data_IF_887362963998
#
_entry.id   IF_887362963998
#
_cell.length_a   1.000
_cell.length_b   1.000
_cell.length_c   1.000
_cell.angle_alpha   90.00
_cell.angle_beta   90.00
_cell.angle_gamma   90.00
#
_symmetry.space_group_name_H-M   'P 1'
#
loop_
_entity.id
_entity.type
_entity.pdbx_description
1 polymer ?
#
# COMPACT_ATOMS: atom_id res chain seq x y z
N UNK A 1 21.52 4.24 -26.27
CA UNK A 1 20.90 4.92 -24.96
C UNK A 1 20.68 3.29 -24.22
N UNK A 2 20.98 3.43 -22.74
CA UNK A 2 20.62 2.35 -21.66
C UNK A 2 19.42 2.40 -21.33
N UNK A 3 18.12 2.03 -21.70
CA UNK A 3 16.43 2.50 -21.15
C UNK A 3 17.03 1.15 -19.94
N UNK A 4 17.20 2.01 -18.61
CA UNK A 4 16.60 1.10 -17.62
C UNK A 4 15.64 1.00 -17.51
N UNK A 5 14.68 -0.06 -17.68
CA UNK A 5 13.72 -1.12 -17.15
C UNK A 5 13.72 -0.70 -15.65
N UNK A 6 12.89 -0.21 -14.74
CA UNK A 6 12.19 0.03 -13.77
C UNK A 6 11.50 -1.26 -13.51
N UNK A 7 12.20 -2.41 -13.33
CA UNK A 7 11.30 -3.31 -13.06
C UNK A 7 10.38 -3.02 -11.15
N UNK A 8 9.77 -2.46 -11.14
CA UNK A 8 9.28 -2.21 -9.57
C UNK A 8 8.54 -3.43 -9.14
N UNK A 9 9.41 -3.95 -8.42
CA UNK A 9 9.15 -4.65 -7.40
C UNK A 9 7.65 -4.68 -6.85
N UNK A 10 6.99 -5.94 -7.00
CA UNK A 10 5.87 -6.39 -6.06
C UNK A 10 5.71 -5.55 -4.72
N UNK A 11 6.45 -5.45 -4.13
CA UNK A 11 6.78 -4.67 -3.21
C UNK A 11 6.96 -3.18 -2.69
N UNK A 12 7.39 -2.97 -3.73
CA UNK A 12 6.94 -1.42 -4.29
C UNK A 12 5.71 -0.97 -4.95
N UNK A 13 5.35 -2.11 -5.61
CA UNK A 13 3.72 -1.55 -5.83
C UNK A 13 2.54 -1.89 -4.99
N UNK A 14 2.85 -2.86 -3.43
CA UNK A 14 2.06 -2.41 -2.54
C UNK A 14 2.48 -1.34 -1.54
N UNK A 15 3.93 -0.95 -1.84
CA UNK A 15 4.34 0.23 -1.11
C UNK A 15 3.68 1.43 -2.01
N UNK A 16 3.40 1.50 -3.06
CA UNK A 16 2.53 2.81 -3.91
C UNK A 16 1.65 2.96 -3.77
N UNK A 17 0.93 1.69 -3.64
CA UNK A 17 -0.89 1.59 -3.53
C UNK A 17 -1.18 2.02 -2.02
N UNK A 18 0.20 1.87 -0.73
CA UNK A 18 -0.17 2.45 0.69
C UNK A 18 0.31 3.86 0.08
N UNK A 19 1.66 4.24 -0.12
CA UNK A 19 2.31 5.32 -0.23
C UNK A 19 1.56 6.45 -0.95
N UNK A 20 -0.16 6.31 -1.99
CA UNK A 20 -0.89 7.30 -2.21
C UNK A 20 -2.04 8.21 -1.10
N UNK A 21 -0.87 7.70 0.36
CA UNK A 21 -1.19 8.54 1.37
C UNK A 21 -0.18 8.90 1.76
N UNK A 22 0.34 10.05 1.90
CA UNK A 22 1.45 10.77 2.44
C UNK A 22 1.50 10.79 3.78
N UNK A 23 2.15 9.40 4.55
CA UNK A 23 2.57 9.50 5.99
C UNK A 23 4.13 9.72 5.70
N UNK A 24 4.43 11.21 6.34
CA UNK A 24 5.90 11.31 6.33
C UNK A 24 6.73 11.22 7.62
N UNK A 25 7.66 10.10 7.18
CA UNK A 25 8.09 8.99 8.54
C UNK A 25 9.15 9.76 8.87
N UNK A 26 9.31 10.70 10.16
CA UNK A 26 10.69 11.18 10.30
C UNK A 26 11.74 10.48 10.23
N UNK A 27 12.87 11.01 9.90
CA UNK A 27 14.58 10.38 9.63
C UNK A 27 14.79 10.17 11.03
N UNK A 28 15.50 9.38 11.43
CA UNK A 28 16.35 8.80 13.10
C UNK A 28 17.65 8.27 12.58
N UNK A 29 18.27 9.10 13.05
CA UNK A 29 20.08 8.76 12.85
C UNK A 29 20.29 7.59 13.20
N UNK A 30 21.35 6.92 12.58
CA UNK A 30 21.54 5.87 12.86
C UNK A 30 23.28 5.76 13.52
N UNK A 31 23.49 5.17 14.74
CA UNK A 31 24.28 4.53 15.34
C UNK A 31 25.23 3.55 14.93
N UNK A 32 26.11 3.48 14.94
CA UNK A 32 27.09 1.98 14.63
C UNK A 32 27.40 1.26 15.88
N UNK A 33 27.05 0.03 15.44
CA UNK A 33 27.42 -1.30 16.21
C UNK A 33 28.84 -1.59 16.75
N UNK A 34 29.31 -1.90 18.06
CA UNK A 34 30.33 -3.04 18.03
C UNK A 34 30.62 -3.59 18.04
N UNK A 35 31.41 -4.35 17.53
CA UNK A 35 31.63 -5.90 17.55
C UNK A 35 32.11 -6.50 18.76
N UNK A 36 31.16 -7.51 18.99
CA UNK A 36 31.82 -8.45 20.39
C UNK A 36 31.98 -9.93 19.91
N UNK A 37 33.36 -10.42 19.78
CA UNK A 37 33.95 -11.85 19.58
C UNK A 37 33.95 -12.81 20.75
N UNK A 38 33.09 -13.86 21.04
CA UNK A 38 33.00 -15.11 21.52
C UNK A 38 33.38 -16.25 20.57
N UNK A 39 34.64 -16.89 21.43
CA UNK A 39 34.94 -18.27 21.01
C UNK A 39 33.97 -19.47 21.20
N UNK A 40 34.27 -20.30 20.18
CA UNK A 40 34.06 -21.78 19.71
C UNK A 40 34.44 -22.76 21.03
N UNK A 41 33.49 -23.50 21.11
CA UNK A 41 33.54 -25.39 21.84
C UNK A 41 33.27 -26.17 20.95
N UNK A 42 34.03 -27.50 20.88
CA UNK A 42 33.73 -27.91 20.19
C UNK A 42 32.75 -29.43 20.37
N UNK A 43 31.74 -29.99 20.50
CA UNK A 43 31.34 -31.42 20.44
C UNK A 43 31.11 -32.29 19.42
N UNK A 44 31.52 -33.40 19.82
CA UNK A 44 32.07 -34.50 18.53
C UNK A 44 30.23 -35.32 18.97
N UNK A 45 30.27 -36.27 17.55
CA UNK A 45 29.28 -37.12 17.32
C UNK A 45 28.93 -38.43 17.85
N UNK A 46 27.93 -38.93 17.99
CA UNK A 46 27.48 -40.41 17.87
C UNK A 46 26.51 -40.21 17.34
N UNK A 47 26.51 -41.43 16.45
CA UNK A 47 25.36 -42.03 15.28
C UNK A 47 24.75 -43.42 16.23
N UNK A 48 23.17 -43.36 16.61
CA UNK A 48 22.72 -44.80 16.03
C UNK A 48 21.66 -45.05 15.25
N UNK A 49 21.34 -45.77 14.23
CA UNK A 49 20.16 -46.23 13.91
C UNK A 49 19.12 -47.36 15.01
N UNK A 50 17.91 -47.02 14.55
CA UNK A 50 17.35 -48.46 14.60
C UNK A 50 15.89 -47.56 14.06
N UNK A 51 15.14 -48.27 13.10
CA UNK A 51 13.64 -48.61 12.88
C UNK A 51 13.20 -49.71 13.38
N UNK A 52 11.89 -50.35 12.81
CA UNK A 52 10.48 -50.01 13.14
C UNK A 52 10.23 -51.32 13.90
N UNK A 53 8.89 -50.98 14.95
CA UNK A 53 8.00 -51.92 14.60
C UNK A 53 6.13 -51.56 14.77
N UNK A 54 5.53 -51.96 14.25
CA UNK A 54 4.04 -51.36 14.73
C UNK A 54 3.61 -51.93 16.28
N UNK A 55 2.23 -51.84 16.72
CA UNK A 55 1.28 -52.24 17.23
C UNK A 55 0.23 -51.54 18.00
N UNK A 56 -0.98 -51.97 17.31
CA UNK A 56 -2.31 -50.85 17.91
C UNK A 56 -2.54 -52.12 19.27
N UNK A 57 -3.20 -51.37 19.98
CA UNK A 57 -4.80 -51.91 20.44
C UNK A 57 -5.41 -50.65 21.35
N UNK A 58 -6.76 -50.39 20.55
CA UNK A 58 -7.98 -49.50 20.88
C UNK A 58 -7.82 -50.15 22.17
N UNK A 59 -8.78 -48.99 23.06
CA UNK A 59 -9.28 -49.00 24.27
C UNK A 59 -10.39 -47.70 24.72
N UNK A 60 -11.60 -47.88 24.98
CA UNK A 60 -12.88 -47.06 25.04
C UNK A 60 -12.62 -46.45 26.91
N UNK A 61 -12.77 -44.86 25.90
CA UNK A 61 -12.89 -44.43 27.84
C UNK A 61 -14.24 -43.34 27.66
N UNK A 62 -14.95 -43.77 28.54
CA UNK A 62 -16.48 -43.39 28.92
C UNK A 62 -16.80 -42.22 28.47
N UNK A 63 -18.29 -41.87 27.64
CA UNK A 63 -18.67 -40.39 27.95
C UNK A 63 -19.42 -40.44 29.14
N UNK A 64 -19.31 -39.51 29.90
CA UNK A 64 -20.00 -38.72 31.33
C UNK A 64 -20.60 -37.57 31.36
N UNK A 65 -21.84 -37.60 30.94
CA UNK A 65 -22.96 -36.93 30.64
C UNK A 65 -22.95 -35.78 32.39
N UNK A 66 -23.02 -34.64 32.16
CA UNK A 66 -23.31 -33.90 33.04
C UNK A 66 -24.60 -33.24 32.62
N UNK A 67 -25.24 -33.53 33.91
CA UNK A 67 -26.89 -32.80 33.84
C UNK A 67 -26.91 -31.47 33.96
N UNK A 68 -27.27 -30.72 33.07
CA UNK A 68 -27.49 -29.09 33.21
C UNK A 68 -29.04 -29.04 33.37
N UNK A 69 -29.29 -28.62 35.09
CA UNK A 69 -30.91 -27.84 35.21
C UNK A 69 -31.23 -26.78 34.35
N UNK A 70 -32.26 -26.85 34.06
CA UNK A 70 -33.70 -25.75 32.98
C UNK A 70 -33.40 -24.53 34.19
N UNK A 71 -32.86 -23.33 34.14
CA UNK A 71 -33.36 -21.77 34.53
C UNK A 71 -34.18 -21.28 34.12
N UNK A 72 -35.51 -20.89 34.93
CA UNK A 72 -36.13 -20.35 34.46
C UNK A 72 -36.88 -19.48 33.47
N UNK A 73 -37.63 -19.97 32.77
CA UNK A 73 -38.69 -18.61 32.09
C UNK A 73 -39.04 -17.11 32.46
N UNK A 74 -38.44 -16.30 32.04
CA UNK A 74 -39.61 -14.69 32.76
C UNK A 74 -40.60 -14.38 31.53
N UNK A 75 -41.70 -14.53 32.31
CA UNK A 75 -43.03 -14.10 31.42
C UNK A 75 -43.48 -12.91 30.39
N UNK A 76 -44.00 -13.22 29.52
CA UNK A 76 -44.95 -12.45 28.16
C UNK A 76 -44.90 -11.37 29.03
N UNK A 77 -44.43 -10.20 27.88
CA UNK A 77 -45.13 -9.06 27.72
C UNK A 77 -46.21 -8.83 26.84
N UNK A 78 -47.52 -7.76 27.39
CA UNK A 78 -48.48 -7.74 26.58
C UNK A 78 -48.61 -7.04 25.47
N UNK A 79 -48.67 -7.61 24.57
CA UNK A 79 -49.00 -6.70 23.25
C UNK A 79 -50.25 -6.14 22.89
N UNK A 80 -49.90 -4.63 22.72
CA UNK A 80 -50.72 -3.65 22.87
C UNK A 80 -51.35 -3.52 20.98
N UNK A 81 -52.75 -3.97 20.49
CA UNK A 81 -53.27 -3.98 19.34
C UNK A 81 -53.05 -2.23 19.07
N UNK A 82 -52.75 -2.69 17.80
CA UNK A 82 -52.37 -1.00 16.86
C UNK A 82 -53.97 -0.39 15.87
N UNK A 83 -53.91 0.72 16.30
CA UNK A 83 -55.34 1.28 15.89
C UNK A 83 -54.89 1.35 14.09
N UNK A 84 -56.30 1.49 13.46
CA UNK A 84 -56.46 0.41 11.93
C UNK A 84 -56.08 2.24 11.71
N UNK A 85 -55.47 2.71 10.67
CA UNK A 85 -54.74 3.79 9.75
C UNK A 85 -55.96 4.04 9.23
N UNK A 86 -56.68 4.56 8.47
CA UNK A 86 -57.77 4.95 7.64
C UNK A 86 -57.03 5.20 6.11
N UNK A 87 -57.56 4.73 5.34
CA UNK A 87 -56.96 4.42 3.81
C UNK A 87 -57.71 5.13 3.27
N UNK A 88 -57.03 7.02 2.71
CA UNK A 88 -57.59 7.86 1.98
C UNK A 88 -57.59 7.39 0.31
N UNK A 89 -58.61 7.23 0.03
CA UNK A 89 -58.35 6.88 -1.36
C UNK A 89 -58.50 8.38 -2.60
N UNK A 90 -57.30 7.62 -3.17
CA UNK A 90 -56.53 9.19 -4.34
C UNK A 90 -56.95 8.38 -5.34
N UNK A 91 -57.65 9.42 -6.19
CA UNK A 91 -58.77 9.16 -7.63
C UNK A 91 -57.49 10.00 -8.41
N UNK A 92 -56.97 8.68 -9.34
CA UNK A 92 -56.61 8.70 -10.83
C UNK A 92 -57.11 9.84 -11.73
N UNK A 93 -56.50 11.50 -12.20
CA UNK A 93 -57.01 12.15 -13.53
C UNK A 93 -56.72 12.03 -14.38
N UNK A 94 -57.20 11.86 -15.26
CA UNK A 94 -57.14 10.73 -16.60
C UNK A 94 -56.44 11.69 -17.48
N UNK A 95 -54.99 11.70 -18.09
CA UNK A 95 -54.04 12.45 -18.79
C UNK A 95 -54.41 12.09 -20.49
N UNK A 96 -54.68 12.64 -20.98
CA UNK A 96 -55.31 12.38 -22.67
C UNK A 96 -54.31 12.06 -23.24
N UNK A 97 -54.50 11.22 -24.72
CA UNK A 97 -53.72 10.70 -25.68
C UNK A 97 -53.26 11.70 -26.17
N UNK A 98 -51.87 12.42 -26.70
CA UNK A 98 -51.27 12.37 -27.87
C UNK A 98 -49.93 12.45 -27.96
N UNK A 99 -49.41 11.23 -28.73
CA UNK A 99 -47.66 11.38 -28.97
C UNK A 99 -47.12 10.61 -30.07
N UNK A 100 -46.74 11.20 -31.07
CA UNK A 100 -46.73 10.65 -32.00
C UNK A 100 -45.84 9.44 -32.55
N UNK A 101 -45.71 8.55 -33.85
CA UNK A 101 -44.74 7.32 -33.28
C UNK A 101 -43.14 7.80 -33.63
N UNK A 102 -42.88 7.61 -32.82
CA UNK A 102 -41.18 7.56 -32.94
C UNK A 102 -40.46 6.23 -33.46
N UNK A 103 -39.81 6.97 -34.66
CA UNK A 103 -38.85 5.51 -35.18
C UNK A 103 -38.30 4.89 -33.98
N UNK A 104 -38.38 3.40 -34.11
CA UNK A 104 -37.30 2.62 -33.53
C UNK A 104 -36.07 2.33 -33.78
N UNK A 105 -35.50 3.47 -33.19
CA UNK A 105 -33.82 2.83 -33.16
C UNK A 105 -33.45 1.71 -32.55
N UNK A 106 -32.75 0.90 -33.80
CA UNK A 106 -32.79 -0.71 -33.22
C UNK A 106 -31.40 -0.60 -32.92
N UNK A 107 -31.67 -0.96 -31.09
CA UNK A 107 -31.10 -1.08 -30.02
C UNK A 107 -30.22 -2.56 -29.97
N UNK A 108 -29.06 -1.96 -30.59
CA UNK A 108 -28.21 -3.37 -30.54
C UNK A 108 -27.43 -3.62 -29.31
N UNK A 109 -27.85 -5.32 -29.19
CA UNK A 109 -28.07 -5.52 -28.01
C UNK A 109 -26.34 -5.45 -27.73
N UNK A 110 -26.02 -5.01 -26.38
CA UNK A 110 -25.02 -4.56 -25.71
C UNK A 110 -24.67 -5.91 -25.19
N UNK A 111 -23.71 -7.02 -25.99
CA UNK A 111 -23.13 -7.86 -25.38
C UNK A 111 -22.67 -7.86 -23.90
N UNK A 112 -23.29 -8.69 -23.33
CA UNK A 112 -23.25 -8.71 -21.58
C UNK A 112 -21.63 -9.33 -21.40
N UNK A 113 -21.05 -8.59 -21.52
CA UNK A 113 -19.66 -8.82 -21.32
C UNK A 113 -20.25 -10.06 -19.95
N UNK A 114 -19.53 -11.01 -20.10
CA UNK A 114 -19.47 -12.24 -18.75
C UNK A 114 -18.42 -11.87 -18.01
N UNK A 115 -19.46 -11.55 -16.58
CA UNK A 115 -18.48 -11.17 -15.79
C UNK A 115 -17.61 -11.78 -14.92
N UNK A 116 -16.50 -11.17 -15.75
CA UNK A 116 -15.16 -12.05 -15.18
C UNK A 116 -15.23 -11.86 -13.48
N UNK A 117 -14.92 -13.44 -12.91
CA UNK A 117 -15.21 -13.44 -11.93
C UNK A 117 -13.60 -13.46 -11.40
N UNK A 118 -13.03 -12.31 -11.01
CA UNK A 118 -11.59 -12.02 -10.36
C UNK A 118 -11.52 -13.07 -9.48
N UNK A 119 -12.49 -13.16 -8.78
CA UNK A 119 -12.31 -14.22 -7.62
C UNK A 119 -11.47 -15.51 -7.55
N UNK A 120 -11.76 -16.07 -8.82
CA UNK A 120 -11.26 -17.51 -9.36
C UNK A 120 -9.68 -17.45 -9.46
N UNK A 121 -9.79 -16.34 -9.58
CA UNK A 121 -8.25 -15.62 -9.95
C UNK A 121 -7.16 -15.37 -8.50
N UNK A 122 -7.48 -15.62 -7.69
CA UNK A 122 -6.55 -15.65 -6.80
C UNK A 122 -5.57 -16.78 -5.90
N UNK A 123 -4.65 -16.23 -5.15
CA UNK A 123 -3.54 -17.40 -4.94
C UNK A 123 -4.35 -18.61 -4.33
N UNK A 124 -4.40 -19.93 -4.29
CA UNK A 124 -5.72 -20.91 -3.68
C UNK A 124 -4.45 -20.90 -1.96
N UNK A 125 -3.53 -20.45 -1.42
CA UNK A 125 -2.95 -20.51 -0.40
C UNK A 125 -2.47 -19.28 0.14
N UNK A 126 -3.74 -18.07 -0.18
CA UNK A 126 -3.70 -16.88 0.00
C UNK A 126 -4.22 -16.48 1.34
N UNK A 127 -3.43 -15.74 2.31
CA UNK A 127 -3.66 -15.08 3.78
C UNK A 127 -4.17 -13.84 3.91
N UNK A 128 -3.91 -13.19 2.34
CA UNK A 128 -3.81 -11.46 2.27
C UNK A 128 -4.35 -11.45 0.73
N UNK A 129 -5.46 -10.81 1.20
CA UNK A 129 -6.00 -9.94 -0.49
C UNK A 129 -6.04 -8.91 -0.49
N UNK A 130 -5.58 -7.87 -1.19
CA UNK A 130 -5.85 -6.50 -1.41
C UNK A 130 -6.83 -6.49 -2.89
N UNK A 131 -8.05 -5.26 -2.75
CA UNK A 131 -8.30 -5.29 -3.80
C UNK A 131 -8.29 -3.54 -4.29
N UNK A 132 -8.32 -3.44 -5.70
CA UNK A 132 -8.63 -1.82 -6.16
C UNK A 132 -10.14 -1.85 -7.03
N UNK A 133 -11.33 -1.24 -6.86
CA UNK A 133 -11.49 -0.67 -8.25
C UNK A 133 -11.28 0.57 -8.75
N UNK A 134 -10.36 -0.09 -9.56
CA UNK A 134 -9.69 1.73 -10.39
C UNK A 134 -10.81 2.12 -10.56
N UNK A 135 -11.83 2.07 -11.84
CA UNK A 135 -12.54 2.88 -12.51
C UNK A 135 -13.23 3.58 -11.35
N UNK A 136 -14.00 3.06 -10.36
CA UNK A 136 -15.12 3.69 -9.34
C UNK A 136 -14.25 4.60 -8.81
N UNK A 137 -12.70 4.22 -8.22
CA UNK A 137 -11.68 4.93 -7.62
C UNK A 137 -11.61 6.38 -8.69
N UNK A 138 -11.41 6.14 -10.08
CA UNK A 138 -10.67 7.07 -10.41
C UNK A 138 -11.89 8.25 -10.99
N UNK A 139 -13.40 7.84 -11.47
CA UNK A 139 -14.65 8.58 -11.59
C UNK A 139 -15.20 9.27 -10.20
N UNK A 140 -14.90 8.86 -9.07
CA UNK A 140 -14.85 9.43 -7.68
C UNK A 140 -14.61 10.49 -7.43
N UNK A 141 -15.81 11.78 -6.90
CA UNK A 141 -15.15 12.93 -6.85
C UNK A 141 -13.67 13.27 -6.07
N UNK A 142 -13.87 12.41 -4.75
CA UNK A 142 -12.76 12.30 -4.47
C UNK A 142 -11.53 11.88 -5.11
N UNK A 143 -11.47 11.02 -5.67
CA UNK A 143 -10.58 10.33 -6.90
C UNK A 143 -10.13 11.52 -8.19
N UNK A 144 -11.03 11.98 -8.55
CA UNK A 144 -10.70 12.75 -9.32
C UNK A 144 -10.48 14.43 -9.00
N UNK A 145 -10.32 14.67 -7.32
CA UNK A 145 -9.40 15.81 -6.85
C UNK A 145 -8.43 15.09 -6.78
N UNK A 146 -7.85 13.78 -6.54
CA UNK A 146 -6.40 13.60 -6.10
C UNK A 146 -5.74 13.35 -7.53
N UNK A 147 -6.63 12.75 -8.53
CA UNK A 147 -6.03 12.71 -10.27
C UNK A 147 -4.99 13.98 -10.55
N UNK A 148 -6.28 15.66 -9.90
CA UNK A 148 -5.60 16.34 -10.20
C UNK A 148 -4.81 17.42 -9.55
N UNK A 149 -4.47 16.46 -8.49
CA UNK A 149 -3.40 17.44 -7.54
C UNK A 149 -1.91 16.32 -7.92
N UNK A 150 -2.05 14.78 -8.40
CA UNK A 150 -1.02 13.86 -8.91
C UNK A 150 -0.69 14.66 -10.11
N UNK A 151 -1.41 14.75 -11.42
CA UNK A 151 -1.32 15.46 -12.48
C UNK A 151 -0.35 16.44 -12.12
N UNK A 152 -0.56 17.65 -11.32
CA UNK A 152 0.46 18.16 -11.23
C UNK A 152 1.51 18.18 -10.99
N UNK A 153 1.94 17.34 -9.72
CA UNK A 153 3.15 16.74 -9.74
C UNK A 153 3.75 15.77 -10.71
N UNK A 154 3.32 15.20 -11.44
CA UNK A 154 3.24 13.74 -12.57
C UNK A 154 4.05 14.39 -13.45
N UNK A 155 3.89 15.95 -13.91
CA UNK A 155 4.98 16.45 -14.93
C UNK A 155 6.01 16.73 -14.42
N UNK A 156 6.87 16.51 -13.75
CA UNK A 156 8.21 16.53 -12.79
C UNK A 156 8.36 14.75 -13.46
N UNK A 157 8.06 13.96 -13.01
CA UNK A 157 7.97 11.99 -13.72
C UNK A 157 8.48 12.38 -14.63
N UNK A 158 9.47 12.36 -15.78
CA UNK A 158 9.41 11.76 -17.22
C UNK A 158 9.81 9.95 -16.69
N UNK A 159 8.62 9.76 -18.06
CA UNK A 159 8.54 8.44 -17.56
C UNK A 159 6.90 8.00 -17.23
N UNK A 160 6.66 8.83 -16.21
CA UNK A 160 5.19 7.79 -15.79
C UNK A 160 3.65 8.25 -16.61
N UNK A 161 3.96 8.76 -17.87
CA UNK A 161 2.98 9.03 -18.93
C UNK A 161 2.51 7.77 -19.41
N UNK A 162 3.40 6.70 -19.77
CA UNK A 162 3.23 5.40 -20.89
C UNK A 162 2.65 4.60 -19.26
N UNK A 163 3.43 4.62 -18.14
CA UNK A 163 2.65 3.66 -17.22
C UNK A 163 0.50 4.32 -16.57
N UNK A 164 0.55 5.38 -16.51
CA UNK A 164 -0.37 5.82 -16.67
C UNK A 164 -1.89 5.41 -17.52
N UNK A 165 -0.84 5.43 -18.95
CA UNK A 165 -1.99 5.39 -19.97
C UNK A 165 -2.11 3.98 -20.26
N UNK A 166 -2.05 2.43 -19.18
CA UNK A 166 -2.18 1.53 -18.66
C UNK A 166 -3.15 1.09 -17.94
N UNK A 167 -3.00 2.29 -16.52
CA UNK A 167 -3.40 2.14 -15.45
C UNK A 167 -5.16 2.72 -16.08
N UNK A 168 -5.20 3.90 -17.09
CA UNK A 168 -6.06 4.16 -17.71
C UNK A 168 -7.45 3.06 -18.40
N UNK A 169 -7.34 1.77 -18.74
CA UNK A 169 -7.75 0.60 -19.00
C UNK A 169 -7.77 -0.54 -18.26
N UNK A 170 -7.49 -0.46 -16.85
CA UNK A 170 -7.64 -1.17 -15.49
C UNK A 170 -8.73 -0.72 -15.39
N UNK A 171 -9.78 -1.74 -14.81
CA UNK A 171 -11.18 -1.98 -14.69
C UNK A 171 -10.67 -2.06 -12.88
N UNK A 172 -10.19 -3.08 -12.38
CA UNK A 172 -10.39 -3.43 -10.94
C UNK A 172 -8.62 -4.40 -11.18
N UNK A 173 -7.97 -4.22 -10.00
CA UNK A 173 -6.76 -4.54 -9.38
C UNK A 173 -7.10 -5.50 -8.39
N UNK A 174 -6.69 -6.85 -8.15
CA UNK A 174 -6.85 -8.03 -6.80
C UNK A 174 -5.45 -8.71 -6.39
N UNK A 175 -4.92 -8.29 -5.50
CA UNK A 175 -3.56 -8.69 -5.26
C UNK A 175 -3.94 -9.69 -4.38
N UNK A 176 -3.48 -11.17 -4.49
CA UNK A 176 -3.36 -12.43 -3.53
C UNK A 176 -2.14 -12.42 -2.94
N UNK A 177 -1.70 -12.92 -1.76
CA UNK A 177 -0.56 -13.50 -1.19
C UNK A 177 -0.93 -14.62 -0.23
N UNK A 178 0.13 -15.43 0.22
CA UNK A 178 0.09 -15.89 1.66
C UNK A 178 0.29 -15.56 2.96
N UNK A 179 0.16 -14.54 2.77
CA UNK A 179 1.09 -13.10 3.92
C UNK A 179 2.57 -13.35 4.45
N UNK A 180 3.19 -14.41 3.83
CA UNK A 180 4.32 -14.86 4.21
C UNK A 180 5.61 -14.01 4.01
N UNK A 181 6.49 -13.69 4.94
CA UNK A 181 7.77 -12.48 4.51
C UNK A 181 8.60 -13.21 3.40
N UNK A 182 8.94 -12.59 2.37
CA UNK A 182 10.06 -13.31 1.53
C UNK A 182 10.88 -13.63 2.53
N UNK A 183 11.22 -14.55 2.21
CA UNK A 183 12.35 -15.66 2.67
C UNK A 183 14.03 -14.84 2.08
N UNK A 184 15.11 -15.13 2.70
CA UNK A 184 16.31 -14.84 2.14
C UNK A 184 16.59 -15.24 0.77
N UNK A 185 15.94 -16.47 0.33
CA UNK A 185 16.18 -17.19 -0.94
C UNK A 185 15.01 -16.78 -1.77
N UNK A 186 13.80 -16.12 -1.54
CA UNK A 186 12.49 -16.24 -2.16
C UNK A 186 11.86 -14.66 -1.76
N UNK A 187 11.09 -14.55 -2.54
CA UNK A 187 10.14 -13.52 -2.72
C UNK A 187 8.88 -14.26 -2.72
N UNK A 188 8.00 -13.74 -1.83
CA UNK A 188 6.74 -14.30 -1.78
C UNK A 188 5.65 -14.88 -2.89
N UNK A 189 5.06 -15.60 -2.38
CA UNK A 189 4.09 -15.80 -3.68
C UNK A 189 2.90 -14.82 -3.63
N UNK A 190 3.17 -14.04 -4.82
CA UNK A 190 2.25 -12.90 -4.92
C UNK A 190 1.54 -13.48 -6.38
N UNK A 191 0.28 -13.52 -6.12
CA UNK A 191 -0.73 -13.18 -7.47
C UNK A 191 -1.09 -11.62 -7.71
N UNK A 192 -1.02 -11.07 -8.81
CA UNK A 192 -1.88 -9.68 -8.96
C UNK A 192 -2.65 -10.15 -10.35
N UNK A 193 -4.27 -9.71 -10.26
CA UNK A 193 -5.03 -9.85 -10.82
C UNK A 193 -5.56 -8.54 -11.80
N UNK A 194 -5.28 -8.04 -12.86
CA UNK A 194 -5.49 -6.98 -13.66
C UNK A 194 -6.66 -7.26 -14.29
N UNK A 195 -8.00 -7.07 -14.09
CA UNK A 195 -9.11 -6.60 -15.09
C UNK A 195 -9.26 -5.52 -15.64
N UNK A 196 -9.17 -5.10 -16.93
CA UNK A 196 -9.28 -4.41 -17.92
C UNK A 196 -9.74 -3.89 -18.97
N UNK A 197 -9.15 -3.49 -20.29
CA UNK A 197 -8.60 -3.93 -21.18
C UNK A 197 -7.39 -3.92 -21.59
N UNK A 198 -7.13 -4.87 -21.96
CA UNK A 198 -5.78 -4.88 -22.43
C UNK A 198 -5.40 -5.62 -24.02
N UNK A 199 -4.57 -4.51 -24.65
CA UNK A 199 -4.59 -4.58 -25.97
C UNK A 199 -2.88 -5.34 -26.37
N UNK A 200 -3.05 -6.43 -26.65
CA UNK A 200 -1.57 -7.50 -26.88
C UNK A 200 -0.65 -6.81 -27.43
N UNK A 201 -1.18 -5.77 -28.79
CA UNK A 201 -0.05 -5.27 -29.52
C UNK A 201 0.41 -3.76 -28.72
N UNK A 202 0.14 -2.89 -27.12
CA UNK A 202 0.13 -2.36 -26.39
C UNK A 202 1.23 -3.10 -26.21
N UNK A 203 0.79 -4.19 -25.22
CA UNK A 203 1.50 -4.74 -24.35
C UNK A 203 2.92 -5.05 -24.80
N UNK A 204 2.97 -6.28 -26.06
CA UNK A 204 4.15 -6.36 -26.48
C UNK A 204 5.17 -5.30 -26.75
N UNK A 205 4.45 -4.12 -27.26
CA UNK A 205 5.42 -3.20 -27.46
C UNK A 205 6.35 -2.77 -25.97
N UNK A 206 5.32 -2.42 -24.88
CA UNK A 206 6.35 -2.04 -24.05
C UNK A 206 7.26 -3.24 -23.18
N UNK A 207 7.08 -4.05 -23.45
CA UNK A 207 7.87 -5.37 -22.98
C UNK A 207 9.24 -5.41 -23.41
N UNK A 208 10.61 -5.26 -22.87
CA UNK A 208 11.56 -5.86 -23.36
C UNK A 208 11.75 -6.31 -25.21
N UNK A 209 12.43 -6.10 -26.07
CA UNK A 209 12.81 -7.23 -27.16
C UNK A 209 13.49 -8.07 -26.55
N UNK A 210 12.64 -9.22 -27.72
CA UNK A 210 12.89 -10.58 -27.63
C UNK A 210 12.44 -11.40 -26.59
N UNK A 211 11.22 -10.62 -25.77
CA UNK A 211 9.97 -11.52 -24.76
C UNK A 211 9.22 -12.63 -25.51
N UNK A 212 9.27 -13.62 -24.95
CA UNK A 212 8.22 -14.44 -25.75
C UNK A 212 7.21 -14.89 -25.42
N UNK A 213 6.47 -15.38 -26.41
CA UNK A 213 4.87 -15.97 -25.41
C UNK A 213 5.06 -17.63 -25.67
N UNK A 214 4.56 -17.94 -24.64
CA UNK A 214 4.69 -19.51 -24.35
C UNK A 214 2.99 -19.62 -24.49
N UNK A 215 2.78 -20.48 -24.80
CA UNK A 215 1.32 -21.07 -24.35
C UNK A 215 1.15 -21.84 -23.19
N UNK A 216 0.89 -21.24 -21.85
CA UNK A 216 0.87 -22.28 -20.32
C UNK A 216 -0.50 -22.25 -20.06
N UNK A 217 -0.98 -23.33 -19.82
CA UNK A 217 -2.38 -23.48 -19.43
C UNK A 217 -3.41 -22.79 -19.78
N UNK A 218 -3.11 -22.75 -21.21
CA UNK A 218 -4.66 -22.34 -22.04
C UNK A 218 -4.73 -20.42 -21.64
N UNK A 219 -3.23 -19.93 -21.13
CA UNK A 219 -3.10 -18.18 -21.05
C UNK A 219 -1.52 -18.46 -22.05
N UNK A 220 -1.48 -17.13 -22.21
CA UNK A 220 -0.42 -16.91 -23.03
C UNK A 220 0.76 -16.00 -22.12
N UNK A 221 1.84 -16.88 -22.12
CA UNK A 221 2.64 -16.38 -21.05
C UNK A 221 3.92 -15.23 -21.74
N UNK A 222 3.77 -14.04 -21.12
CA UNK A 222 4.82 -12.90 -21.28
C UNK A 222 6.40 -13.69 -20.56
N UNK A 223 7.34 -14.19 -21.29
CA UNK A 223 8.33 -14.89 -20.57
C UNK A 223 10.08 -13.50 -21.25
N UNK A 224 10.30 -13.07 -20.65
CA UNK A 224 11.79 -11.82 -20.80
C UNK A 224 13.10 -13.25 -21.05
N UNK A 225 13.59 -12.90 -22.26
CA UNK A 225 14.64 -13.63 -22.94
C UNK A 225 16.07 -13.65 -21.38
N UNK A 226 15.97 -13.15 -20.67
CA UNK A 226 16.88 -13.03 -19.47
C UNK A 226 16.62 -13.85 -18.27
N UNK A 227 15.23 -14.34 -18.42
CA UNK A 227 14.87 -14.88 -16.58
C UNK A 227 15.67 -16.39 -16.41
N UNK A 228 16.85 -16.16 -15.75
CA UNK A 228 17.03 -17.20 -15.02
C UNK A 228 17.19 -17.35 -13.26
N UNK A 229 15.86 -16.85 -13.33
CA UNK A 229 15.59 -16.43 -11.58
C UNK A 229 13.93 -17.01 -11.73
N UNK A 230 13.42 -16.88 -10.28
CA UNK A 230 12.03 -17.02 -10.28
C UNK A 230 11.65 -15.36 -10.30
N UNK A 231 11.22 -14.74 -11.75
CA UNK A 231 10.99 -13.51 -12.06
C UNK A 231 9.89 -13.54 -12.03
N UNK A 232 8.90 -12.36 -11.95
CA UNK A 232 7.45 -12.19 -12.42
C UNK A 232 7.25 -12.16 -14.02
N UNK A 233 6.08 -13.56 -13.76
CA UNK A 233 5.53 -12.96 -15.36
C UNK A 233 4.22 -12.64 -15.07
N UNK A 234 4.01 -12.65 -16.62
CA UNK A 234 2.98 -11.93 -17.06
C UNK A 234 2.06 -13.16 -17.64
N UNK A 235 1.06 -13.41 -17.29
CA UNK A 235 0.13 -14.32 -18.28
C UNK A 235 -1.45 -13.44 -19.00
N UNK A 236 -1.53 -13.35 -19.80
CA UNK A 236 -2.66 -12.98 -20.42
C UNK A 236 -3.41 -14.29 -20.84
N UNK A 237 -4.85 -14.29 -19.93
CA UNK A 237 -5.64 -15.50 -19.93
C UNK A 237 -6.49 -14.80 -21.19
N UNK A 238 -7.17 -13.75 -21.01
CA UNK A 238 -7.78 -13.15 -22.13
C UNK A 238 -7.90 -12.11 -22.37
N UNK A 239 -9.05 -11.14 -23.20
CA UNK A 239 -8.04 -9.83 -23.53
C UNK A 239 -8.70 -8.80 -22.75
N UNK A 240 -9.03 -9.15 -21.30
CA UNK A 240 -9.50 -8.41 -20.46
C UNK A 240 -8.92 -8.50 -18.99
N UNK A 241 -7.88 -9.79 -19.05
CA UNK A 241 -7.27 -10.39 -17.58
C UNK A 241 -6.19 -11.07 -18.16
N UNK A 242 -5.20 -10.04 -17.42
CA UNK A 242 -3.30 -10.22 -17.10
C UNK A 242 -3.47 -10.61 -15.08
N UNK A 243 -2.68 -11.78 -15.73
CA UNK A 243 -1.67 -12.49 -14.47
C UNK A 243 -0.47 -11.61 -13.97
N UNK A 244 -0.36 -11.51 -13.15
CA UNK A 244 1.21 -11.38 -13.01
C UNK A 244 1.47 -11.67 -11.51
N UNK A 245 2.86 -12.79 -11.72
CA UNK A 245 2.93 -13.44 -10.45
C UNK A 245 4.25 -14.66 -10.59
N UNK A 246 5.30 -15.30 -10.08
CA UNK A 246 6.00 -16.32 -10.07
C UNK A 246 5.32 -17.42 -11.04
N UNK A 247 6.25 -18.14 -11.89
CA UNK A 247 5.63 -19.12 -13.10
C UNK A 247 4.63 -20.24 -11.77
N UNK A 248 5.04 -20.54 -11.01
CA UNK A 248 4.25 -21.36 -9.62
C UNK A 248 2.97 -20.82 -9.38
N UNK A 249 3.15 -20.03 -8.93
CA UNK A 249 1.73 -19.19 -8.18
C UNK A 249 0.86 -19.19 -10.15
N UNK A 250 1.47 -19.11 -10.71
CA UNK A 250 0.19 -18.80 -11.89
C UNK A 250 0.27 -20.00 -12.32
N UNK A 251 0.63 -21.09 -12.27
CA UNK A 251 0.27 -22.31 -12.46
C UNK A 251 -0.55 -22.90 -11.62
N UNK A 252 -0.40 -22.66 -10.31
CA UNK A 252 -1.22 -22.64 -9.71
C UNK A 252 -3.08 -22.10 -9.53
N UNK A 253 -2.84 -20.77 -9.89
CA UNK A 253 -3.98 -20.01 -10.01
C UNK A 253 -5.05 -20.52 -11.55
N UNK A 254 -4.13 -20.88 -13.02
CA UNK A 254 -4.66 -21.41 -14.38
C UNK A 254 -4.95 -22.67 -14.04
N UNK A 255 -4.48 -23.99 -12.68
CA UNK A 255 -4.74 -24.85 -13.22
C UNK A 255 -6.11 -25.48 -13.04
N UNK A 256 -7.04 -24.99 -12.38
CA UNK A 256 -8.76 -24.99 -12.48
C UNK A 256 -9.30 -24.02 -11.27
N UNK A 257 -9.39 -22.98 -12.04
CA UNK A 257 -10.59 -22.23 -11.09
C UNK A 257 -10.47 -21.74 -10.08
N UNK A 258 -9.29 -21.88 -9.44
CA UNK A 258 -8.57 -21.72 -8.06
C UNK A 258 -8.77 -20.47 -7.24
N UNK A 259 -10.19 -20.19 -6.71
CA UNK A 259 -10.15 -19.07 -5.81
C UNK A 259 -9.59 -19.54 -4.43
N UNK A 260 -9.56 -19.02 -3.64
CA UNK A 260 -8.81 -18.85 -2.27
C UNK A 260 -9.99 -20.00 -1.78
N UNK A 261 -9.31 -21.17 -0.71
CA UNK A 261 -9.68 -21.58 -0.38
C UNK A 261 -10.04 -21.50 1.37
N UNK A 262 -9.86 -20.27 2.06
CA UNK A 262 -10.52 -19.28 2.62
C UNK A 262 -11.52 -18.74 2.60
N UNK A 263 -12.31 -19.52 2.33
CA UNK A 263 -14.00 -18.89 2.81
C UNK A 263 -14.51 -17.48 3.67
N UNK A 264 -13.62 -17.36 4.68
CA UNK A 264 -14.20 -16.66 5.73
C UNK A 264 -13.53 -15.63 5.14
N UNK A 265 -11.85 -15.24 4.64
CA UNK A 265 -11.51 -14.44 3.87
C UNK A 265 -12.06 -14.18 2.69
N UNK A 266 -12.72 -14.81 2.05
CA UNK A 266 -12.85 -14.50 0.83
C UNK A 266 -14.99 -13.60 1.12
N UNK A 267 -15.40 -14.15 2.02
CA UNK A 267 -16.69 -13.23 2.19
C UNK A 267 -16.47 -11.81 3.02
N UNK A 268 -15.49 -11.98 3.74
CA UNK A 268 -14.72 -10.59 4.36
C UNK A 268 -14.46 -9.48 3.01
N UNK A 269 -13.41 -9.95 2.60
CA UNK A 269 -13.28 -9.05 1.15
C UNK A 269 -14.07 -8.89 0.56
N UNK A 270 -15.33 -9.62 -0.06
CA UNK A 270 -16.74 -9.34 -0.78
C UNK A 270 -17.58 -8.28 -0.10
N UNK A 271 -17.96 -8.56 1.26
CA UNK A 271 -18.59 -7.77 1.71
C UNK A 271 -17.62 -5.54 1.98
N UNK A 272 -16.28 -5.94 2.00
CA UNK A 272 -15.45 -4.40 1.92
C UNK A 272 -15.48 -3.98 1.03
N UNK A 273 -15.65 -4.96 -0.13
CA UNK A 273 -15.60 -4.61 -1.97
C UNK A 273 -16.59 -3.69 -2.06
N UNK A 274 -18.01 -4.47 -1.20
CA UNK A 274 -19.21 -3.99 -1.82
C UNK A 274 -19.54 -2.46 -1.48
N UNK A 275 -17.99 -2.03 -0.29
CA UNK A 275 -18.32 -0.34 0.37
C UNK A 275 -17.12 0.12 0.37
N UNK A 276 -16.17 -0.28 -0.21
CA UNK A 276 -14.89 0.65 -0.21
C UNK A 276 -14.33 0.24 -1.83
N UNK A 277 -13.64 0.93 -2.48
CA UNK A 277 -12.99 1.19 -3.55
C UNK A 277 -11.22 0.75 -3.91
N UNK A 278 -11.17 0.76 -2.55
CA UNK A 278 -9.79 0.39 -2.01
C UNK A 278 -10.38 -0.14 -1.01
N UNK A 279 -9.68 -1.69 -0.89
CA UNK A 279 -9.40 -2.76 0.34
C UNK A 279 -8.58 -3.91 0.67
N UNK A 280 -8.10 -3.97 1.76
CA UNK A 280 -7.48 -5.25 1.78
C UNK A 280 -7.93 -5.77 3.33
N UNK A 281 -7.67 -7.32 2.90
CA UNK A 281 -8.02 -8.30 4.50
C UNK A 281 -7.30 -9.08 4.48
N UNK A 282 -6.61 -9.51 5.81
CA UNK A 282 -5.55 -10.09 6.08
C UNK A 282 -6.27 -11.00 7.31
N UNK A 283 -5.65 -12.34 7.01
CA UNK A 283 -5.71 -13.20 8.09
C UNK A 283 -4.68 -13.80 8.52
N UNK A 284 -3.76 -12.71 8.67
CA UNK A 284 -2.44 -12.98 9.16
C UNK A 284 -2.27 -11.79 10.03
N UNK A 285 -1.36 -11.48 11.11
CA UNK A 285 -0.77 -10.46 11.32
C UNK A 285 -0.20 -9.23 11.13
N UNK A 286 -0.11 -8.31 10.87
CA UNK A 286 0.47 -7.36 9.97
C UNK A 286 1.99 -7.55 10.22
N UNK A 287 2.46 -8.02 11.45
CA UNK A 287 4.26 -8.00 11.67
C UNK A 287 4.64 -9.10 10.61
N UNK A 288 3.91 -10.25 10.83
CA UNK A 288 4.00 -11.37 9.88
C UNK A 288 4.42 -11.44 8.59
N UNK A 289 3.28 -10.95 8.22
CA UNK A 289 3.48 -10.24 6.70
C UNK A 289 4.32 -9.10 6.48
N UNK A 290 4.91 -8.30 7.46
CA UNK A 290 6.11 -7.43 7.15
C UNK A 290 7.26 -7.93 7.36
N UNK A 291 7.43 -9.45 8.11
CA UNK A 291 8.25 -9.97 8.21
C UNK A 291 9.21 -10.14 8.91
N UNK A 292 8.47 -9.57 10.15
CA UNK A 292 8.95 -9.27 11.66
C UNK A 292 8.63 -7.81 12.46
N UNK A 293 8.73 -7.77 13.57
CA UNK A 293 8.03 -6.91 14.49
C UNK A 293 8.70 -5.28 13.95
N UNK A 294 8.29 -4.43 13.55
CA UNK A 294 8.34 -3.54 13.68
C UNK A 294 9.01 -2.45 14.71
N UNK A 295 9.79 -2.14 14.48
CA UNK A 295 10.82 -1.39 16.06
C UNK A 295 9.34 -0.22 16.51
N UNK A 296 8.82 -0.12 16.92
CA UNK A 296 7.93 0.97 18.08
C UNK A 296 6.39 0.55 17.82
N UNK A 297 5.93 -1.03 16.70
CA UNK A 297 4.82 -1.56 16.52
C UNK A 297 4.85 -2.51 17.04
N UNK A 298 5.26 -2.77 18.73
CA UNK A 298 4.66 -4.22 19.49
C UNK A 298 3.49 -4.08 19.62
N UNK A 299 2.80 -2.64 19.65
CA UNK A 299 0.96 -3.22 20.13
C UNK A 299 0.51 -3.93 19.05
N UNK A 300 0.95 -3.74 17.69
CA UNK A 300 0.22 -4.65 16.64
C UNK A 300 0.66 -6.26 16.55
N UNK A 301 1.34 -6.67 16.77
CA UNK A 301 1.73 -7.85 17.49
C UNK A 301 0.74 -8.93 17.75
N UNK A 302 -0.27 -8.49 18.86
CA UNK A 302 -1.23 -8.96 18.95
C UNK A 302 -2.31 -8.45 18.11
N UNK A 303 -2.55 -8.13 17.11
CA UNK A 303 -3.64 -8.35 15.78
C UNK A 303 -2.93 -9.52 15.14
N UNK A 304 -4.38 -10.49 15.13
CA UNK A 304 -4.51 -11.87 14.79
C UNK A 304 -4.68 -11.37 12.90
N UNK A 305 -5.70 -10.48 12.56
CA UNK A 305 -6.42 -10.45 11.59
C UNK A 305 -6.99 -8.79 11.62
N UNK A 306 -6.94 -8.53 10.07
CA UNK A 306 -7.15 -6.55 9.95
C UNK A 306 -7.95 -6.92 8.60
N UNK A 307 -9.24 -6.10 8.57
CA UNK A 307 -9.49 -5.63 7.86
C UNK A 307 -9.13 -3.90 7.21
N UNK A 308 -9.16 -3.69 6.16
CA UNK A 308 -8.87 -1.95 6.13
C UNK A 308 -9.66 -1.55 4.37
N UNK A 309 -10.40 -0.69 4.69
CA UNK A 309 -10.86 -0.40 3.46
C UNK A 309 -11.00 1.45 3.07
N UNK A 310 -11.14 1.96 2.01
CA UNK A 310 -11.01 3.41 1.72
C UNK A 310 -12.24 3.47 0.63
N UNK A 311 -13.23 4.33 1.22
CA UNK A 311 -14.14 5.00 0.44
C UNK A 311 -14.07 6.16 -0.09
N UNK A 312 -14.31 6.11 -1.58
CA UNK A 312 -14.25 7.54 -2.29
C UNK A 312 -15.31 8.32 -2.39
N UNK A 313 -16.44 7.40 -2.74
CA UNK A 313 -18.03 8.17 -3.61
C UNK A 313 -18.07 9.39 -2.88
N UNK A 314 -18.29 9.58 -1.45
CA UNK A 314 -18.93 10.55 -0.81
C UNK A 314 -18.09 11.25 -0.14
N UNK A 315 -16.93 11.42 -0.47
CA UNK A 315 -15.74 12.28 0.29
C UNK A 315 -14.67 10.80 0.44
N UNK A 316 -13.75 11.29 2.04
CA UNK A 316 -12.81 10.31 1.42
C UNK A 316 -13.62 9.18 3.41
N UNK A 317 -14.06 8.66 3.46
CA UNK A 317 -14.46 7.17 4.34
C UNK A 317 -13.14 6.21 4.51
N UNK A 318 -12.99 5.87 5.51
CA UNK A 318 -11.61 4.75 5.99
C UNK A 318 -12.39 4.13 7.45
N UNK A 319 -12.02 2.76 6.82
CA UNK A 319 -12.81 1.69 7.08
C UNK A 319 -11.55 0.97 8.00
N UNK A 320 -11.43 0.50 9.19
CA UNK A 320 -10.68 -0.91 9.70
C UNK A 320 -11.66 -1.65 10.45
N UNK A 321 -11.45 -2.76 10.60
CA UNK A 321 -11.55 -4.09 11.38
C UNK A 321 -10.43 -4.69 11.77
N UNK A 322 -10.30 -4.34 13.15
CA UNK A 322 -9.02 -5.27 13.90
C UNK A 322 -9.88 -6.48 14.75
N UNK A 323 -9.02 -6.76 14.72
CA UNK A 323 -9.15 -8.46 15.52
C UNK A 323 -7.97 -8.93 16.64
N UNK A 324 -7.98 -8.61 17.81
CA UNK A 324 -7.01 -9.03 18.51
C UNK A 324 -6.87 -10.44 19.48
N UNK A 325 -6.35 -10.76 19.97
CA UNK A 325 -5.85 -12.27 20.32
C UNK A 325 -6.56 -12.24 21.51
N UNK A 326 -6.64 -11.11 22.16
CA UNK A 326 -7.36 -10.73 23.71
C UNK A 326 -8.20 -9.32 23.68
N UNK A 327 -9.36 -9.07 24.73
CA UNK A 327 -9.86 -8.02 25.16
C UNK A 327 -9.41 -7.31 25.09
N UNK A 328 -8.11 -7.14 26.03
CA UNK A 328 -6.79 -6.06 26.82
C UNK A 328 -6.27 -5.44 25.72
N UNK A 329 -5.99 -6.12 24.79
CA UNK A 329 -5.32 -5.79 23.77
C UNK A 329 -5.97 -4.90 22.78
N UNK A 330 -7.64 -5.43 22.34
CA UNK A 330 -8.63 -4.80 21.58
C UNK A 330 -8.65 -3.31 22.52
N UNK A 331 -9.17 -3.13 23.72
CA UNK A 331 -9.49 -1.87 24.77
C UNK A 331 -8.23 -1.01 24.66
N UNK A 332 -7.07 -1.52 25.07
CA UNK A 332 -5.73 -0.75 24.77
C UNK A 332 -5.75 -0.04 23.07
N UNK A 333 -6.03 -0.80 22.01
CA UNK A 333 -6.23 -0.21 20.78
C UNK A 333 -6.69 1.09 20.70
N UNK A 334 -8.28 0.20 21.13
CA UNK A 334 -9.19 1.93 20.62
C UNK A 334 -8.90 3.06 21.74
N UNK A 335 -8.16 2.56 23.01
CA UNK A 335 -8.07 3.70 24.12
C UNK A 335 -6.94 4.54 23.54
N UNK A 336 -5.89 3.89 22.10
CA UNK A 336 -4.79 4.72 21.53
C UNK A 336 -5.43 5.30 20.75
N UNK A 337 -6.48 4.92 20.10
CA UNK A 337 -6.96 5.58 18.61
C UNK A 337 -7.60 6.88 19.61
N UNK A 338 -8.83 6.72 20.35
CA UNK A 338 -9.57 8.05 21.09
C UNK A 338 -8.44 8.38 21.59
N UNK A 339 -7.04 8.75 22.15
CA UNK A 339 -6.33 9.15 22.78
C UNK A 339 -5.87 9.98 21.64
N UNK A 340 -5.16 9.29 20.30
CA UNK A 340 -5.05 10.09 18.93
C UNK A 340 -5.79 11.11 18.45
N UNK A 341 -6.92 10.81 18.45
CA UNK A 341 -7.90 11.66 18.12
C UNK A 341 -8.13 12.86 18.92
N UNK A 342 -8.16 12.69 20.19
CA UNK A 342 -7.97 13.90 21.52
C UNK A 342 -7.16 14.95 21.32
N UNK A 343 -6.05 14.59 20.81
CA UNK A 343 -4.78 14.97 20.80
C UNK A 343 -4.78 15.75 19.49
N UNK A 344 -5.51 15.17 18.55
CA UNK A 344 -5.70 16.21 17.17
C UNK A 344 -6.65 16.97 17.46
N UNK A 345 -7.84 16.55 18.11
CA UNK A 345 -9.00 17.79 18.43
C UNK A 345 -8.30 19.27 19.38
N UNK A 346 -7.55 18.53 20.45
CA UNK A 346 -6.46 19.65 20.98
C UNK A 346 -5.57 20.72 19.92
N UNK A 347 -4.98 20.29 18.90
CA UNK A 347 -4.66 20.82 17.81
C UNK A 347 -5.67 21.89 16.97
N UNK A 348 -6.74 21.31 16.79
CA UNK A 348 -7.84 22.05 16.25
C UNK A 348 -7.99 23.51 16.03
N UNK A 349 -7.56 23.65 17.80
CA UNK A 349 -7.47 25.12 18.59
C UNK A 349 -6.80 26.33 17.16
N UNK A 350 -6.18 25.63 16.25
CA UNK A 350 -5.95 26.63 15.02
C UNK A 350 -6.15 26.11 13.97
N UNK A 351 -6.99 24.81 13.92
CA UNK A 351 -8.02 24.68 12.42
C UNK A 351 -8.91 23.83 12.92
N UNK A 352 -10.22 24.23 12.91
CA UNK A 352 -11.83 23.76 12.94
C UNK A 352 -12.47 22.90 12.54
N UNK A 353 -11.33 22.95 10.96
CA UNK A 353 -11.41 21.78 10.24
C UNK A 353 -11.20 20.33 10.69
N UNK A 354 -9.96 20.55 11.25
CA UNK A 354 -9.34 19.39 11.91
C UNK A 354 -10.55 18.89 13.56
N UNK A 355 -11.18 19.68 13.70
CA UNK A 355 -11.98 19.07 14.82
C UNK A 355 -13.20 18.66 14.26
N UNK A 356 -13.90 19.00 13.46
CA UNK A 356 -14.50 18.03 12.35
C UNK A 356 -14.00 16.71 12.46
N UNK A 357 -12.90 16.56 12.10
CA UNK A 357 -12.63 15.12 11.36
C UNK A 357 -12.38 14.36 12.49
N UNK A 358 -12.14 14.77 13.89
CA UNK A 358 -11.88 14.20 14.98
C UNK A 358 -13.15 13.86 15.33
N UNK A 359 -14.16 14.70 15.14
CA UNK A 359 -15.62 13.96 15.60
C UNK A 359 -16.37 12.93 14.75
N UNK A 360 -15.45 13.17 13.67
CA UNK A 360 -16.26 11.92 12.49
C UNK A 360 -15.65 10.53 12.95
N UNK A 361 -14.68 10.67 13.55
CA UNK A 361 -14.15 8.91 14.04
C UNK A 361 -14.91 8.48 15.16
N UNK A 362 -15.21 7.04 14.49
CA UNK A 362 -15.86 6.52 15.55
C UNK A 362 -14.97 5.03 15.82
N UNK A 363 -14.80 4.79 17.23
CA UNK A 363 -14.27 3.77 17.62
C UNK A 363 -15.19 2.93 18.58
N UNK A 364 -15.42 1.41 17.88
CA UNK A 364 -16.52 0.66 18.94
C UNK A 364 -15.45 -0.61 19.17
N UNK A 365 -15.65 -0.97 20.19
CA UNK A 365 -14.60 -2.24 20.60
C UNK A 365 -15.78 -3.39 21.33
N UNK A 366 -15.53 -4.36 20.69
CA UNK A 366 -16.38 -5.46 20.80
C UNK A 366 -16.11 -7.02 21.07
N UNK A 367 -15.67 -7.24 22.22
CA UNK A 367 -14.78 -8.34 22.70
C UNK A 367 -13.23 -8.11 22.35
N UNK A 368 -13.19 -9.08 21.33
CA UNK A 368 -11.68 -9.20 20.34
C UNK A 368 -11.68 -8.34 19.08
N UNK A 369 -12.63 -7.61 19.01
CA UNK A 369 -12.69 -6.52 17.78
C UNK A 369 -13.06 -5.44 18.05
N UNK A 370 -12.06 -4.77 17.46
CA UNK A 370 -12.28 -3.29 17.45
C UNK A 370 -12.04 -2.47 15.97
N UNK A 371 -13.23 -1.98 15.90
CA UNK A 371 -14.10 -1.63 14.50
C UNK A 371 -13.80 0.29 14.56
N UNK A 372 -12.52 0.99 13.66
CA UNK A 372 -12.63 1.66 13.46
C UNK A 372 -13.28 2.54 12.16
N UNK A 373 -13.89 3.54 12.37
CA UNK A 373 -14.64 4.42 11.24
C UNK A 373 -14.54 5.63 11.30
N UNK A 374 -13.94 6.36 9.91
CA UNK A 374 -13.73 7.61 10.01
C UNK A 374 -14.29 8.33 8.26
N UNK A 375 -15.32 9.33 8.68
CA UNK A 375 -15.80 9.40 7.27
C UNK A 375 -15.71 11.19 6.84
N UNK A 376 -14.56 11.31 6.24
CA UNK A 376 -14.43 12.76 5.84
C UNK A 376 -15.03 13.04 4.36
N UNK A 377 -16.22 14.39 4.94
CA UNK A 377 -17.20 14.78 3.56
C UNK A 377 -16.29 15.31 2.38
N UNK A 378 -16.27 15.64 1.05
CA UNK A 378 -15.20 15.91 0.25
C UNK A 378 -15.39 17.92 0.81
N UNK A 379 -16.37 18.25 1.14
CA UNK A 379 -16.19 19.68 1.16
C UNK A 379 -15.02 19.86 2.23
N UNK A 380 -15.24 19.26 3.37
CA UNK A 380 -14.11 19.28 4.56
C UNK A 380 -12.65 18.88 3.84
N UNK A 381 -12.65 17.75 3.12
CA UNK A 381 -11.40 17.49 2.67
C UNK A 381 -10.67 18.45 1.53
N UNK A 382 -11.38 19.12 0.24
CA UNK A 382 -11.19 19.93 -0.39
C UNK A 382 -10.56 21.27 0.70
N UNK A 383 -11.20 21.89 1.90
CA UNK A 383 -10.38 22.94 2.48
C UNK A 383 -9.43 22.33 3.45
N UNK A 384 -9.04 21.05 3.52
CA UNK A 384 -8.04 20.61 4.48
C UNK A 384 -6.81 20.92 3.28
N UNK A 385 -7.16 20.34 2.15
CA UNK A 385 -6.08 19.92 1.37
C UNK A 385 -5.48 21.60 0.57
N UNK A 386 -6.40 22.70 0.38
CA UNK A 386 -6.09 24.24 0.48
C UNK A 386 -5.15 24.58 1.68
N UNK A 387 -5.50 24.46 2.76
CA UNK A 387 -4.58 24.75 4.13
C UNK A 387 -3.19 24.32 3.95
N UNK A 388 -3.53 22.75 3.48
CA UNK A 388 -2.05 22.01 3.66
C UNK A 388 -1.29 22.56 2.40
N UNK A 389 -1.77 22.79 1.36
CA UNK A 389 -0.73 23.67 0.56
C UNK A 389 -0.35 25.15 0.71
N UNK A 390 -0.87 25.43 1.30
CA UNK A 390 -0.90 27.04 1.92
C UNK A 390 0.40 26.54 2.97
N UNK A 391 0.34 25.46 3.93
CA UNK A 391 1.08 25.44 4.90
C UNK A 391 2.22 24.85 4.19
N UNK A 392 2.53 23.94 3.10
CA UNK A 392 4.10 23.54 2.57
C UNK A 392 4.30 24.92 2.09
N UNK A 393 3.27 25.44 1.26
CA UNK A 393 4.33 26.59 0.10
C UNK A 393 4.83 27.63 1.07
N UNK A 394 4.42 27.85 2.62
CA UNK A 394 4.86 28.98 3.81
C UNK A 394 5.72 28.06 4.55
N UNK A 395 6.08 27.13 4.45
CA UNK A 395 6.85 26.45 5.42
C UNK A 395 8.43 26.31 4.87
N UNK A 396 8.00 25.60 3.41
CA UNK A 396 9.34 25.16 2.74
C UNK A 396 9.74 26.67 2.19
N UNK A 397 9.10 27.91 2.02
CA UNK A 397 10.15 28.76 1.89
C UNK A 397 10.56 29.63 3.20
N UNK A 398 10.02 29.11 4.23
CA UNK A 398 10.86 29.56 5.63
C UNK A 398 11.98 28.54 6.16
N UNK A 399 11.93 27.20 5.73
CA UNK A 399 12.61 26.18 5.49
C UNK A 399 13.94 26.78 4.80
N UNK A 400 13.86 27.08 3.84
CA UNK A 400 14.84 27.54 2.44
C UNK A 400 15.42 28.31 2.83
N UNK A 401 14.77 29.66 3.58
CA UNK A 401 15.18 31.02 3.90
C UNK A 401 16.19 30.65 4.99
N UNK A 402 15.86 29.84 5.90
CA UNK A 402 16.86 29.86 7.37
C UNK A 402 17.83 28.90 6.79
N UNK A 403 17.64 28.16 5.60
CA UNK A 403 18.43 26.88 5.34
C UNK A 403 19.93 28.14 4.57
N UNK A 404 19.18 28.73 3.71
CA UNK A 404 20.08 29.62 2.42
C UNK A 404 20.78 30.72 3.15
N UNK A 405 20.88 30.77 4.54
CA UNK A 405 21.25 31.93 5.45
C UNK A 405 20.69 33.58 4.51
N UNK A 406 19.80 33.50 3.59
CA UNK A 406 19.28 35.05 3.24
C UNK A 406 18.50 35.31 4.36
N UNK A 407 18.96 35.75 5.29
CA UNK A 407 18.30 37.28 6.35
C UNK A 407 17.97 38.28 5.02
N UNK A 408 16.80 38.65 5.29
CA UNK A 408 16.65 39.84 4.44
C UNK A 408 16.92 41.00 5.25
N UNK A 409 17.93 41.69 4.82
CA UNK A 409 18.76 42.72 5.10
C UNK A 409 19.28 42.42 6.59
N UNK A 410 20.66 42.39 6.88
CA UNK A 410 21.79 43.06 7.07
C UNK A 410 21.54 43.64 8.81
N UNK A 411 21.14 43.21 9.56
CA UNK A 411 21.18 43.00 11.22
C UNK A 411 21.37 41.82 11.87
N UNK A 412 23.11 41.57 11.96
CA UNK A 412 23.77 40.78 13.06
C UNK A 412 22.30 40.79 14.26
N UNK A 413 21.97 40.01 14.75
CA UNK A 413 21.56 39.87 16.27
C UNK A 413 22.34 40.53 17.13
N UNK A 414 21.71 41.80 18.29
CA UNK A 414 22.58 42.26 19.11
C UNK A 414 22.98 41.40 20.27
N UNK A 415 24.11 41.51 20.22
CA UNK A 415 24.31 40.02 21.09
C UNK A 415 25.57 39.20 21.53
N UNK A 416 25.38 39.08 20.01
CA UNK A 416 27.06 38.11 19.44
C UNK A 416 28.38 38.60 19.40
N UNK A 417 28.66 39.07 20.50
CA UNK A 417 30.07 39.20 20.05
C UNK A 417 31.45 38.20 20.07
N UNK A 418 32.15 37.92 18.82
CA UNK A 418 32.97 37.34 18.77
C UNK A 418 33.64 36.84 20.01
N UNK A 419 33.82 35.85 20.38
CA UNK A 419 34.49 35.49 21.70
C UNK A 419 36.07 35.14 21.43
N UNK A 420 36.57 36.18 20.58
CA UNK A 420 38.26 35.81 20.55
C UNK A 420 38.77 36.02 22.40
N UNK A 421 38.97 34.64 22.65
CA UNK A 421 39.49 34.75 24.27
C UNK A 421 40.68 33.41 24.02
N UNK A 422 42.36 34.69 23.55
CA UNK A 422 43.19 33.84 24.10
C UNK A 422 43.85 32.87 23.59
N UNK A 423 45.06 33.22 23.03
CA UNK A 423 46.47 32.47 22.58
C UNK A 423 47.70 33.30 22.79
N UNK A 424 48.45 32.49 23.68
CA UNK A 424 49.97 33.16 23.97
C UNK A 424 50.56 34.00 22.79
N UNK A 425 50.95 35.15 23.02
CA UNK A 425 52.11 36.09 22.85
C UNK A 425 53.45 35.69 22.91
N UNK A 426 53.80 34.79 22.07
CA UNK A 426 55.39 34.73 21.71
C UNK A 426 55.91 33.82 20.05
N UNK A 427 55.57 34.32 19.07
CA UNK A 427 56.56 34.05 18.22
C UNK A 427 56.93 35.03 16.65
N UNK A 428 57.82 35.47 16.63
CA UNK A 428 58.10 36.59 15.74
C UNK A 428 57.71 36.37 14.41
N UNK A 429 56.97 37.43 13.51
CA UNK A 429 57.45 37.90 12.98
C UNK A 429 57.63 37.18 11.31
N UNK A 430 56.77 36.68 10.46
CA UNK A 430 56.51 36.44 9.11
C UNK A 430 55.05 37.43 8.50
N UNK A 431 55.57 38.15 7.61
CA UNK A 431 53.88 39.00 7.16
C UNK A 431 52.75 37.73 6.56
N UNK A 432 52.38 37.67 6.91
CA UNK A 432 50.77 36.64 6.25
C UNK A 432 49.79 37.59 5.20
N UNK A 433 50.53 37.68 3.95
CA UNK A 433 49.50 38.11 2.78
C UNK A 433 48.37 37.62 3.32
N UNK A 434 47.69 37.94 2.98
CA UNK A 434 46.22 37.80 3.04
C UNK A 434 45.56 36.64 1.82
N UNK A 435 45.59 35.81 1.83
CA UNK A 435 44.92 34.88 0.71
C UNK A 435 43.46 35.49 -0.08
N UNK A 436 43.86 36.04 -1.12
CA UNK A 436 42.96 35.85 -2.06
C UNK A 436 41.99 34.75 -2.52
N UNK A 437 40.62 34.80 -2.47
CA UNK A 437 39.62 34.10 -2.41
C UNK A 437 40.10 32.94 -3.78
N UNK A 438 40.17 31.72 -3.88
CA UNK A 438 41.07 30.95 -4.46
C UNK A 438 40.16 31.02 -6.09
N UNK A 439 40.80 31.48 -7.48
CA UNK A 439 40.28 31.07 -8.71
C UNK A 439 39.66 29.91 -9.01
N UNK A 440 38.73 29.31 -9.35
CA UNK A 440 38.32 28.47 -9.80
C UNK A 440 38.97 27.46 -10.27
N UNK A 441 39.42 25.98 -10.01
CA UNK A 441 40.60 25.31 -9.85
C UNK A 441 39.84 24.49 -11.45
N UNK A 442 41.22 24.89 -12.59
CA UNK A 442 41.15 24.65 -13.71
C UNK A 442 40.76 22.63 -14.05
N UNK A 443 39.56 22.46 -14.93
CA UNK A 443 38.91 21.52 -14.87
C UNK A 443 40.43 19.91 -15.31
N UNK A 444 40.53 18.86 -14.52
CA UNK A 444 41.54 18.20 -14.77
C UNK A 444 41.05 17.27 -15.33
N UNK A 445 42.01 16.91 -16.58
CA UNK A 445 41.50 15.21 -17.30
C UNK A 445 41.67 14.15 -16.78
N UNK A 446 40.93 13.14 -16.01
CA UNK A 446 41.24 12.29 -15.47
C UNK A 446 40.97 10.74 -16.45
N UNK A 447 41.85 9.86 -16.68
CA UNK A 447 41.63 8.67 -17.54
C UNK A 447 42.09 7.81 -16.54
N UNK A 448 40.65 6.75 -16.61
CA UNK A 448 40.51 5.80 -16.13
C UNK A 448 40.99 4.52 -16.77
N UNK A 449 42.14 3.66 -16.51
CA UNK A 449 42.33 2.53 -17.14
C UNK A 449 41.47 1.22 -16.82
N UNK A 450 40.98 0.58 -17.27
CA UNK A 450 40.09 -0.85 -17.15
C UNK A 450 40.45 -1.62 -17.28
N UNK A 451 41.56 -2.37 -16.80
CA UNK A 451 42.09 -3.83 -17.22
C UNK A 451 41.18 -5.20 -16.49
N UNK A 452 41.07 -6.18 -17.52
CA UNK A 452 40.92 -7.71 -17.48
C UNK A 452 39.61 -7.77 -18.20
N UNK A 453 39.26 -6.64 -18.86
CA UNK A 453 38.00 -7.40 -20.51
C UNK A 453 38.72 -7.85 -21.43
N UNK A 454 37.96 -8.94 -22.13
CA UNK A 454 38.32 -10.04 -22.95
C UNK A 454 39.31 -9.04 -24.00
N UNK A 455 38.67 -7.85 -24.28
CA UNK A 455 39.12 -7.41 -25.56
C UNK A 455 40.25 -6.49 -25.36
N UNK A 456 40.65 -6.58 -23.86
CA UNK A 456 42.19 -5.95 -23.70
C UNK A 456 41.85 -4.36 -22.66
N UNK A 457 42.95 -3.99 -22.53
CA UNK A 457 42.71 -2.41 -21.54
C UNK A 457 42.00 -1.44 -22.16
N UNK A 458 40.99 -1.23 -21.49
CA UNK A 458 39.98 0.01 -22.11
C UNK A 458 40.34 1.36 -21.22
N UNK A 459 40.74 2.31 -21.81
CA UNK A 459 41.31 3.88 -21.55
C UNK A 459 39.84 4.73 -21.63
N UNK A 460 38.82 5.20 -21.00
CA UNK A 460 38.34 6.48 -20.58
C UNK A 460 38.88 6.98 -20.15
N UNK A 461 38.51 8.18 -20.80
CA UNK A 461 39.08 9.91 -20.32
C UNK A 461 37.82 10.88 -20.16
N UNK A 462 37.31 11.58 -19.34
CA UNK A 462 36.74 12.51 -18.94
C UNK A 462 36.95 13.44 -18.16
N UNK A 463 36.25 14.66 -18.15
CA UNK A 463 36.64 16.06 -17.62
C UNK A 463 35.68 16.03 -16.12
N UNK A 464 36.36 16.38 -15.23
CA UNK A 464 35.62 16.28 -13.98
C UNK A 464 35.65 17.87 -13.38
N UNK A 465 34.70 18.72 -13.59
CA UNK A 465 34.58 19.98 -13.27
C UNK A 465 33.80 20.88 -13.85
N UNK A 466 33.27 20.42 -14.88
CA UNK A 466 32.49 21.60 -16.06
C UNK A 466 30.77 21.75 -15.42
N UNK A 467 30.50 22.90 -15.05
CA UNK A 467 28.95 23.02 -15.17
C UNK A 467 28.41 23.00 -16.82
N UNK A 468 27.77 21.91 -16.79
CA UNK A 468 27.26 21.60 -18.28
C UNK A 468 25.97 23.01 -18.68
N UNK A 469 26.39 24.17 -19.17
CA UNK A 469 25.11 24.71 -20.00
C UNK A 469 24.11 24.10 -20.13
#
# INVERSE_FOLDING_TARGET
>A
MRVSTIVIGAGSLLALLVCCVPVEAADVPKTPAAESKTPATPVKPAATAAKPAATAPAAAVKSTAVTAKPAAVPAKAPVTPAAPVKTAAVTPKPVAPMAKPQASVPLTPAAKVADLNLWLYVHPATNMLAGMDWQKAKSSPTGRMFARQFAAQAGQLQGAGQAMALLDNVDRILISTNGQAASESGQPPVVVALEGRVDRAQLKKMMPAGTALERFKGADLLVPPTSKEPEMLAALVNDHLVLIGDRDSLGRVLEAGSGTRNVELLERATALSAQCEIWLVSAVSPSVAAGGSMPGMKQWDDVESMDFGIALQKGLGIRANLVTKNEESAKSLATMTQLIASMASQQSKDSPDLASVARSLMVKSEGTKVHIQLDVPLAQLERGMVQMRASTTGTGKRTLESFLGMQPSGQMPPGLRPAVKGLPESAAMAPMTMAVPAVPAVPQKRTIRISGMEDGPKEITYMTGGTKN
#
